data_IF_749819454820
#
_entry.id   IF_749819454820
#
_cell.length_a   1.000
_cell.length_b   1.000
_cell.length_c   1.000
_cell.angle_alpha   90.00
_cell.angle_beta   90.00
_cell.angle_gamma   90.00
#
_symmetry.space_group_name_H-M   'P 1'
#
loop_
_entity.id
_entity.type
_entity.pdbx_description
1 polymer ?
#
# COMPACT_ATOMS: atom_id res chain seq x y z
N UNK A 1 -34.20 40.09 27.08
CA UNK A 1 -33.61 38.85 27.08
C UNK A 1 -31.70 38.38 26.98
N UNK A 2 -31.25 38.59 28.52
CA UNK A 2 -30.17 38.41 28.46
C UNK A 2 -29.30 36.88 27.79
N UNK A 3 -28.11 37.00 27.30
CA UNK A 3 -27.52 36.07 26.85
C UNK A 3 -26.97 34.99 28.00
N UNK A 4 -26.52 35.57 29.27
CA UNK A 4 -26.31 34.80 30.22
C UNK A 4 -27.84 33.94 31.00
N UNK A 5 -28.96 33.81 30.51
CA UNK A 5 -29.77 33.27 30.62
C UNK A 5 -30.10 32.04 29.65
N UNK A 6 -29.97 32.40 28.65
CA UNK A 6 -30.00 31.53 27.42
C UNK A 6 -29.13 30.16 27.05
N UNK A 7 -27.72 30.67 27.35
CA UNK A 7 -26.65 29.83 27.65
C UNK A 7 -27.06 28.08 28.77
N UNK A 8 -27.23 28.42 30.08
CA UNK A 8 -27.59 27.16 30.54
C UNK A 8 -28.40 26.57 30.00
N UNK A 9 -30.03 26.74 29.24
CA UNK A 9 -30.95 26.27 29.07
C UNK A 9 -30.62 25.54 27.87
N UNK A 10 -29.85 26.30 27.01
CA UNK A 10 -29.14 25.57 25.82
C UNK A 10 -28.68 23.94 26.08
N UNK A 11 -27.23 24.49 26.95
CA UNK A 11 -26.35 23.53 27.54
C UNK A 11 -27.21 22.19 27.77
N UNK A 12 -27.86 22.50 28.91
CA UNK A 12 -29.04 21.64 29.62
C UNK A 12 -29.88 20.75 28.64
N UNK A 13 -30.21 21.09 27.82
CA UNK A 13 -31.39 20.79 26.56
C UNK A 13 -30.29 19.79 25.47
N UNK A 14 -29.19 20.04 25.21
CA UNK A 14 -28.28 19.99 24.58
C UNK A 14 -27.94 18.29 25.41
N UNK A 15 -27.20 18.34 26.74
CA UNK A 15 -27.24 17.32 27.15
C UNK A 15 -28.28 16.44 27.55
N UNK A 16 -29.53 16.59 27.62
CA UNK A 16 -30.55 15.54 27.40
C UNK A 16 -30.81 14.80 25.59
N UNK A 17 -30.56 15.24 24.79
CA UNK A 17 -30.86 14.86 23.85
C UNK A 17 -29.42 14.49 22.89
N UNK A 18 -28.27 14.85 23.73
CA UNK A 18 -26.62 14.47 23.26
C UNK A 18 -26.76 12.83 22.73
N UNK A 19 -26.94 11.90 23.52
CA UNK A 19 -27.25 10.68 23.82
C UNK A 19 -28.18 10.30 22.25
N UNK A 20 -29.01 10.80 22.30
CA UNK A 20 -29.97 10.42 20.84
C UNK A 20 -29.25 11.19 19.30
N UNK A 21 -28.84 12.43 19.55
CA UNK A 21 -28.01 12.66 18.40
C UNK A 21 -26.91 11.58 18.06
N UNK A 22 -26.02 11.56 19.10
CA UNK A 22 -24.58 10.52 18.45
C UNK A 22 -25.03 9.42 18.40
N UNK A 23 -26.27 8.75 18.87
CA UNK A 23 -26.60 7.29 18.20
C UNK A 23 -27.11 7.85 16.88
N UNK A 24 -28.32 8.77 16.46
CA UNK A 24 -28.83 8.68 15.16
C UNK A 24 -27.28 9.17 14.69
N UNK A 25 -26.68 9.47 14.43
CA UNK A 25 -25.32 10.26 13.82
C UNK A 25 -24.49 8.74 13.55
N UNK A 26 -24.33 7.92 14.94
CA UNK A 26 -23.60 6.97 14.26
C UNK A 26 -24.29 6.23 13.75
N UNK A 27 -25.82 5.81 13.71
CA UNK A 27 -26.59 4.89 12.91
C UNK A 27 -26.60 5.44 11.43
N UNK A 28 -26.32 6.95 11.32
CA UNK A 28 -26.19 7.53 9.98
C UNK A 28 -25.01 6.95 9.24
N UNK A 29 -24.46 7.13 10.32
CA UNK A 29 -22.32 6.50 9.91
C UNK A 29 -22.46 5.08 9.17
N UNK A 30 -22.93 4.33 10.06
CA UNK A 30 -23.45 2.36 10.10
C UNK A 30 -23.90 2.28 8.49
N UNK A 31 -25.26 3.10 8.06
CA UNK A 31 -25.58 3.14 6.91
C UNK A 31 -25.43 3.48 5.81
N UNK A 32 -23.86 4.42 6.10
CA UNK A 32 -23.09 4.90 5.28
C UNK A 32 -22.05 3.78 4.94
N UNK A 33 -21.43 3.64 6.30
CA UNK A 33 -20.57 2.66 5.53
C UNK A 33 -21.28 1.50 5.03
N UNK A 34 -22.08 0.79 5.26
CA UNK A 34 -22.75 -0.15 5.04
C UNK A 34 -22.69 0.01 3.33
N UNK A 35 -23.44 1.08 2.61
CA UNK A 35 -23.65 1.72 1.02
C UNK A 35 -22.02 1.84 0.72
N UNK A 36 -21.11 1.95 1.48
CA UNK A 36 -19.58 2.18 0.76
C UNK A 36 -19.45 0.46 1.06
N UNK A 37 -19.36 0.03 1.44
CA UNK A 37 -19.15 -1.53 1.43
C UNK A 37 -19.56 -2.69 0.31
N UNK A 38 -21.14 -2.07 0.34
CA UNK A 38 -21.95 -2.89 -0.52
C UNK A 38 -21.26 -2.26 -2.09
N UNK A 39 -21.10 -1.03 -2.45
CA UNK A 39 -20.28 -0.77 -3.71
C UNK A 39 -19.31 -0.99 -4.06
N UNK A 40 -18.62 -0.95 -2.50
CA UNK A 40 -16.80 -1.33 -2.77
C UNK A 40 -17.06 -2.81 -2.95
N UNK A 41 -17.90 -3.82 -2.76
CA UNK A 41 -18.59 -5.57 -3.28
C UNK A 41 -18.92 -5.52 -4.60
N UNK A 42 -19.54 -4.66 -4.76
CA UNK A 42 -19.52 -4.58 -6.40
C UNK A 42 -18.74 -4.51 -7.11
N UNK A 43 -17.84 -3.15 -6.60
CA UNK A 43 -16.49 -3.27 -7.50
C UNK A 43 -15.59 -3.79 -7.86
N UNK A 44 -15.99 -5.10 -7.19
CA UNK A 44 -15.40 -6.80 -7.59
C UNK A 44 -16.08 -7.35 -8.45
N UNK A 45 -16.88 -7.42 -9.47
CA UNK A 45 -17.45 -8.06 -10.59
C UNK A 45 -18.20 -7.00 -11.39
N UNK A 46 -18.16 -5.41 -11.33
CA UNK A 46 -18.01 -4.85 -12.90
C UNK A 46 -17.22 -5.01 -14.22
N UNK A 47 -17.53 -5.52 -15.17
CA UNK A 47 -17.05 -5.68 -16.17
C UNK A 47 -16.76 -4.66 -16.97
N UNK A 48 -17.82 -3.48 -17.39
CA UNK A 48 -18.26 -2.46 -17.96
C UNK A 48 -17.51 -0.65 -17.65
N UNK A 49 -16.44 -0.46 -18.43
CA UNK A 49 -16.02 1.23 -17.78
C UNK A 49 -16.75 2.14 -18.16
N UNK A 50 -18.64 1.62 -18.94
CA UNK A 50 -19.44 2.76 -19.01
C UNK A 50 -20.32 3.46 -17.38
N UNK A 51 -20.11 2.09 -16.83
CA UNK A 51 -20.97 2.74 -15.57
C UNK A 51 -19.86 3.30 -14.41
N UNK A 52 -18.87 3.94 -14.44
CA UNK A 52 -18.07 4.15 -14.01
C UNK A 52 -18.07 5.75 -14.14
N UNK A 53 -18.42 5.95 -15.24
CA UNK A 53 -18.36 7.38 -15.70
C UNK A 53 -19.52 8.13 -14.56
N UNK A 54 -20.69 7.36 -15.42
CA UNK A 54 -22.08 7.15 -14.51
C UNK A 54 -22.34 7.14 -13.10
N UNK A 55 -21.81 6.71 -12.38
CA UNK A 55 -21.77 5.98 -11.04
C UNK A 55 -20.48 7.44 -10.05
N UNK A 56 -19.54 7.55 -10.58
CA UNK A 56 -19.07 8.70 -10.21
C UNK A 56 -19.56 10.05 -9.79
N UNK A 57 -20.65 10.11 -10.55
CA UNK A 57 -21.71 11.44 -9.73
C UNK A 57 -22.48 11.10 -8.65
N UNK A 58 -22.84 9.72 -8.62
CA UNK A 58 -23.58 8.81 -7.73
C UNK A 58 -23.04 8.90 -6.56
N UNK A 59 -21.52 8.42 -6.37
CA UNK A 59 -20.89 8.41 -5.14
C UNK A 59 -20.71 9.20 -4.17
N UNK A 60 -20.56 10.66 -4.92
CA UNK A 60 -19.71 12.15 -4.42
C UNK A 60 -20.95 12.29 -3.41
N UNK A 61 -22.80 12.59 -3.52
CA UNK A 61 -23.59 12.78 -2.96
C UNK A 61 -23.51 11.88 -1.47
N UNK A 62 -23.11 10.41 -1.74
CA UNK A 62 -22.88 9.44 0.12
C UNK A 62 -22.13 10.20 0.56
N UNK A 63 -20.82 10.56 -0.06
CA UNK A 63 -20.03 11.56 0.93
C UNK A 63 -20.00 12.55 1.45
N UNK A 64 -20.52 13.17 0.65
CA UNK A 64 -20.93 14.54 1.48
C UNK A 64 -22.33 14.90 1.66
N UNK A 65 -22.94 13.55 2.22
CA UNK A 65 -24.23 13.65 3.45
C UNK A 65 -23.57 13.51 4.57
N UNK A 66 -22.41 12.08 4.19
CA UNK A 66 -21.70 11.51 5.30
C UNK A 66 -20.62 12.72 5.77
N UNK A 67 -20.19 13.31 5.41
CA UNK A 67 -19.33 14.54 5.24
C UNK A 67 -19.56 15.70 6.93
N UNK A 68 -21.25 15.92 6.03
CA UNK A 68 -22.01 16.91 6.90
C UNK A 68 -22.03 16.41 8.13
N UNK A 69 -22.92 14.97 7.89
CA UNK A 69 -22.93 14.63 9.67
C UNK A 69 -22.00 14.21 10.30
N UNK A 70 -20.57 14.16 9.73
CA UNK A 70 -19.69 14.03 11.05
C UNK A 70 -19.27 15.66 11.36
N UNK A 71 -19.35 16.20 10.81
CA UNK A 71 -19.39 17.58 10.57
C UNK A 71 -20.16 18.40 12.06
N UNK A 72 -21.25 18.23 11.72
CA UNK A 72 -21.99 18.46 12.71
C UNK A 72 -21.72 17.89 14.06
N UNK A 73 -22.13 16.79 14.28
CA UNK A 73 -21.19 15.87 15.43
C UNK A 73 -19.99 16.58 16.12
N UNK A 74 -18.86 16.86 14.87
CA UNK A 74 -17.79 17.95 15.68
C UNK A 74 -17.88 19.06 15.90
N UNK A 75 -18.81 20.11 15.38
CA UNK A 75 -19.25 21.11 15.43
C UNK A 75 -20.03 21.44 16.89
N UNK A 76 -21.00 20.59 17.76
CA UNK A 76 -21.41 20.24 18.54
C UNK A 76 -20.57 20.01 19.76
N UNK A 77 -19.98 18.50 19.55
CA UNK A 77 -18.30 18.72 20.55
C UNK A 77 -17.42 19.41 20.68
N UNK A 78 -16.97 20.48 19.69
CA UNK A 78 -16.31 21.29 19.92
C UNK A 78 -17.24 22.22 20.64
N UNK A 79 -18.64 22.90 20.58
CA UNK A 79 -19.11 23.59 20.95
C UNK A 79 -19.25 23.24 22.36
N UNK A 80 -19.09 22.07 23.15
CA UNK A 80 -19.44 21.31 24.24
C UNK A 80 -17.95 21.61 24.67
N UNK A 81 -16.51 21.43 24.32
CA UNK A 81 -15.49 21.16 25.04
C UNK A 81 -14.62 22.38 24.63
N UNK A 82 -15.41 23.55 24.05
CA UNK A 82 -14.16 24.87 24.02
C UNK A 82 -15.24 26.06 24.51
N UNK A 83 -16.73 26.52 24.37
CA UNK A 83 -17.41 27.13 24.84
C UNK A 83 -17.99 26.90 26.06
N UNK A 84 -18.19 25.81 26.64
CA UNK A 84 -18.50 25.41 27.88
C UNK A 84 -17.40 25.99 29.13
N UNK A 85 -16.14 25.35 28.95
CA UNK A 85 -15.34 25.97 29.73
C UNK A 85 -14.31 27.08 29.78
N UNK A 86 -14.68 27.86 28.82
CA UNK A 86 -13.81 29.02 28.68
C UNK A 86 -14.46 30.74 29.20
N UNK A 87 -15.96 30.20 29.83
CA UNK A 87 -15.82 31.51 30.22
C UNK A 87 -15.83 31.47 31.73
N UNK A 88 -14.93 31.82 32.31
CA UNK A 88 -14.69 31.94 33.61
C UNK A 88 -15.24 32.74 34.22
N UNK A 89 -15.98 32.11 35.24
CA UNK A 89 -17.13 32.75 36.29
C UNK A 89 -16.22 32.35 37.59
N UNK A 90 -15.89 31.81 37.83
CA UNK A 90 -14.68 31.66 39.14
C UNK A 90 -13.92 32.53 39.66
N UNK A 91 -13.94 32.95 40.55
CA UNK A 91 -13.04 34.10 41.66
C UNK A 91 -11.76 33.36 41.64
N UNK A 92 -10.99 34.38 41.11
CA UNK A 92 -9.46 33.82 41.48
C UNK A 92 -9.24 33.67 42.75
N UNK A 93 -8.75 32.29 43.42
CA UNK A 93 -8.26 32.50 44.62
C UNK A 93 -6.64 31.48 44.38
N UNK A 94 -5.53 32.10 45.06
CA UNK A 94 -4.37 32.04 45.62
C UNK A 94 -3.23 31.67 44.44
N UNK A 95 -2.49 32.70 44.38
CA UNK A 95 -1.14 32.61 43.79
C UNK A 95 -0.27 31.40 44.99
N UNK A 96 0.55 30.82 44.03
CA UNK A 96 1.75 30.35 44.81
C UNK A 96 3.29 31.40 44.19
N UNK A 97 4.08 31.45 45.05
CA UNK A 97 4.98 32.01 45.69
C UNK A 97 6.38 31.77 44.80
N UNK A 98 6.98 32.02 43.87
CA UNK A 98 7.94 31.47 42.75
C UNK A 98 9.15 31.68 44.63
N UNK A 99 9.84 30.96 44.85
CA UNK A 99 10.98 31.29 45.69
C UNK A 99 12.52 30.31 44.91
N UNK A 100 12.97 31.07 44.46
CA UNK A 100 14.84 31.16 43.72
C UNK A 100 15.51 31.37 44.30
N UNK A 101 16.67 31.02 44.17
CA UNK A 101 18.47 31.20 45.24
C UNK A 101 18.61 30.36 46.38
N UNK A 102 19.58 30.00 46.39
CA UNK A 102 20.93 30.26 45.61
C UNK A 102 21.90 29.10 46.36
N UNK A 103 23.07 28.45 45.70
CA UNK A 103 24.11 28.11 46.45
C UNK A 103 24.50 26.85 46.25
N UNK A 104 26.15 26.18 45.72
CA UNK A 104 27.26 27.05 45.13
C UNK A 104 28.16 26.61 44.29
N UNK A 105 28.73 27.16 43.61
CA UNK A 105 29.75 26.25 42.29
C UNK A 105 31.55 25.99 43.01
N UNK A 106 32.34 25.30 42.40
CA UNK A 106 33.44 24.73 42.11
C UNK A 106 34.46 23.79 43.28
N UNK A 107 35.55 23.52 42.60
CA UNK A 107 35.80 22.71 41.70
C UNK A 107 36.70 21.62 41.66
N UNK A 108 36.91 21.80 40.08
CA UNK A 108 38.30 21.29 39.07
C UNK A 108 38.61 20.00 39.80
N UNK A 109 38.94 18.36 38.59
CA UNK A 109 40.56 18.54 38.14
C UNK A 109 39.70 17.60 36.95
N UNK A 110 40.50 17.93 35.79
CA UNK A 110 41.65 17.47 34.81
C UNK A 110 41.51 16.32 34.18
N UNK A 111 41.12 16.68 32.42
CA UNK A 111 41.85 16.47 31.49
C UNK A 111 42.17 15.45 30.81
N UNK A 112 42.97 15.73 29.11
CA UNK A 112 42.65 14.64 28.57
C UNK A 112 43.09 13.75 27.93
N UNK A 113 43.18 12.50 27.41
CA UNK A 113 43.98 12.35 26.42
C UNK A 113 43.68 11.62 25.39
N UNK A 114 44.07 12.71 24.59
CA UNK A 114 44.15 12.19 23.32
C UNK A 114 44.75 11.05 22.83
N UNK A 115 44.94 9.98 21.97
CA UNK A 115 46.25 9.54 21.50
C UNK A 115 45.34 9.04 19.93
N UNK A 116 45.72 9.43 18.72
CA UNK A 116 45.54 8.08 17.21
C UNK A 116 46.73 7.50 17.59
N UNK A 117 46.83 6.24 16.71
CA UNK A 117 47.67 5.76 16.03
C UNK A 117 47.02 5.18 14.76
N UNK A 118 47.88 5.11 13.32
CA UNK A 118 47.28 4.98 12.16
C UNK A 118 47.64 3.35 11.68
N UNK A 119 47.69 2.85 10.45
CA UNK A 119 47.22 2.02 10.18
C UNK A 119 48.97 1.31 9.60
N UNK A 120 48.78 0.20 9.24
CA UNK A 120 49.78 -1.08 8.53
C UNK A 120 48.87 -2.32 7.99
N UNK A 121 49.24 -2.54 7.01
CA UNK A 121 48.70 -3.80 6.16
C UNK A 121 49.59 -4.67 6.45
N UNK A 122 48.74 -5.97 6.47
CA UNK A 122 49.65 -7.16 6.44
C UNK A 122 48.88 -8.02 4.68
N UNK A 123 49.53 -7.89 4.01
CA UNK A 123 49.11 -8.68 2.88
C UNK A 123 49.70 -10.03 2.99
N UNK A 124 48.62 -11.36 2.38
CA UNK A 124 49.90 -12.44 2.66
C UNK A 124 48.95 -13.12 1.55
N UNK A 125 49.55 -13.84 0.91
CA UNK A 125 49.29 -14.23 -0.75
C UNK A 125 48.87 -15.80 -0.44
N UNK A 126 47.65 -16.01 -1.35
CA UNK A 126 47.41 -17.62 -2.43
C UNK A 126 48.05 -18.92 -1.65
N UNK A 127 47.08 -19.84 -1.66
CA UNK A 127 47.42 -20.97 -2.48
C UNK A 127 46.65 -21.14 -3.83
N UNK A 128 46.87 -21.56 -5.06
CA UNK A 128 46.63 -21.71 -6.25
C UNK A 128 45.42 -22.63 -6.52
N UNK A 129 44.22 -22.94 -5.97
CA UNK A 129 43.13 -23.67 -6.62
C UNK A 129 43.30 -23.87 -8.32
N UNK A 130 43.84 -24.96 -8.57
CA UNK A 130 43.79 -25.79 -9.95
C UNK A 130 42.70 -25.04 -10.88
N UNK A 131 42.85 -24.39 -12.08
CA UNK A 131 41.81 -24.86 -12.94
C UNK A 131 41.03 -26.17 -13.09
N UNK A 132 39.90 -26.52 -12.73
CA UNK A 132 39.24 -27.47 -13.18
C UNK A 132 38.20 -27.49 -13.68
N UNK A 133 38.84 -28.25 -15.09
CA UNK A 133 37.96 -27.75 -16.64
C UNK A 133 36.94 -28.24 -16.30
N UNK A 134 36.50 -26.72 -17.07
CA UNK A 134 34.87 -26.75 -17.19
C UNK A 134 33.92 -27.45 -17.76
N UNK A 135 32.86 -28.33 -17.08
CA UNK A 135 31.97 -29.36 -17.30
C UNK A 135 31.66 -29.63 -18.82
N UNK A 136 31.61 -30.52 -19.81
CA UNK A 136 31.18 -29.92 -20.86
C UNK A 136 29.85 -29.43 -21.36
N UNK A 137 29.54 -28.64 -22.52
CA UNK A 137 28.30 -27.87 -22.17
C UNK A 137 26.99 -29.58 -22.05
N UNK A 138 26.33 -29.10 -21.36
CA UNK A 138 24.83 -30.42 -21.25
C UNK A 138 24.67 -30.14 -22.30
N UNK A 139 24.50 -31.08 -23.79
CA UNK A 139 23.54 -31.50 -24.40
C UNK A 139 22.12 -30.43 -24.19
N UNK A 140 22.48 -29.86 -25.08
CA UNK A 140 21.42 -28.84 -25.04
C UNK A 140 19.67 -29.70 -25.28
N UNK A 141 19.30 -30.15 -23.67
CA UNK A 141 18.01 -30.93 -24.16
C UNK A 141 16.86 -29.63 -24.42
N UNK A 142 16.34 -29.84 -25.10
CA UNK A 142 15.42 -28.94 -25.97
C UNK A 142 14.60 -28.11 -25.13
N UNK A 143 14.75 -27.04 -25.12
CA UNK A 143 14.06 -26.32 -23.81
C UNK A 143 12.73 -26.43 -24.52
N UNK A 144 11.99 -26.81 -23.56
CA UNK A 144 10.22 -27.33 -24.01
C UNK A 144 9.55 -25.95 -24.41
N UNK A 145 9.30 -26.50 -26.19
CA UNK A 145 9.14 -24.98 -26.60
C UNK A 145 7.50 -24.23 -26.48
N UNK A 146 7.76 -23.01 -25.98
CA UNK A 146 7.05 -22.65 -25.33
C UNK A 146 5.53 -21.92 -26.07
N UNK A 147 4.32 -22.87 -25.80
CA UNK A 147 2.98 -22.73 -26.57
C UNK A 147 2.34 -21.57 -25.85
N UNK A 148 2.08 -20.30 -27.04
CA UNK A 148 1.27 -19.24 -26.52
C UNK A 148 0.37 -19.37 -27.66
N UNK A 149 -0.78 -19.05 -27.35
CA UNK A 149 -2.16 -19.14 -27.53
C UNK A 149 -1.64 -17.43 -28.62
N UNK A 150 -1.54 -16.54 -28.42
CA UNK A 150 -1.07 -14.97 -29.05
C UNK A 150 0.66 -15.19 -29.12
N UNK A 151 1.33 -14.60 -30.48
CA UNK A 151 2.40 -14.22 -30.27
C UNK A 151 2.62 -12.72 -29.69
N UNK A 152 1.71 -11.81 -29.29
CA UNK A 152 1.65 -10.54 -29.56
C UNK A 152 1.40 -10.28 -27.36
N UNK A 153 1.17 -11.87 -26.67
CA UNK A 153 1.51 -12.12 -25.84
C UNK A 153 1.84 -12.98 -24.69
N UNK A 154 3.08 -13.44 -24.63
CA UNK A 154 3.68 -14.34 -24.81
C UNK A 154 4.93 -14.65 -23.57
N UNK A 155 4.90 -15.12 -22.81
CA UNK A 155 5.94 -15.24 -21.99
C UNK A 155 6.71 -16.57 -21.98
N UNK A 156 7.95 -16.33 -22.12
CA UNK A 156 9.12 -16.85 -22.77
C UNK A 156 10.41 -17.35 -21.95
N UNK A 157 10.18 -16.51 -20.50
CA UNK A 157 10.75 -16.87 -19.26
C UNK A 157 10.44 -16.31 -18.02
N UNK A 158 10.36 -17.00 -17.34
CA UNK A 158 10.39 -18.79 -17.00
C UNK A 158 9.57 -19.62 -17.83
N UNK A 159 10.28 -20.64 -17.94
CA UNK A 159 9.00 -21.88 -18.37
C UNK A 159 8.48 -22.63 -17.64
N UNK A 160 7.25 -23.20 -18.27
CA UNK A 160 6.87 -24.09 -17.25
C UNK A 160 7.28 -24.71 -16.48
N UNK A 161 6.65 -25.34 -14.98
CA UNK A 161 7.82 -25.60 -14.14
C UNK A 161 8.77 -25.54 -13.75
N UNK A 162 9.44 -24.53 -14.17
CA UNK A 162 10.82 -23.65 -13.87
C UNK A 162 11.14 -23.80 -12.35
N UNK A 163 12.14 -23.95 -11.60
CA UNK A 163 12.07 -23.81 -10.30
C UNK A 163 12.78 -22.38 -10.04
N UNK A 164 12.36 -21.19 -9.37
CA UNK A 164 13.06 -20.16 -9.48
C UNK A 164 13.08 -19.23 -8.31
N UNK A 165 13.95 -18.84 -7.95
CA UNK A 165 14.25 -18.01 -6.55
C UNK A 165 15.46 -16.62 -6.98
N UNK A 166 15.20 -16.28 -5.59
CA UNK A 166 15.83 -14.48 -5.76
C UNK A 166 15.12 -13.87 -7.05
N UNK A 167 16.27 -13.02 -7.64
CA UNK A 167 15.61 -11.89 -8.46
C UNK A 167 15.31 -12.56 -9.99
N UNK A 168 14.22 -12.98 -10.41
CA UNK A 168 13.94 -13.43 -11.66
C UNK A 168 13.27 -12.80 -12.67
N UNK A 169 13.90 -12.58 -14.05
CA UNK A 169 13.61 -11.47 -14.94
C UNK A 169 12.37 -12.37 -15.44
N UNK A 170 11.41 -12.05 -15.41
CA UNK A 170 10.34 -12.43 -16.67
C UNK A 170 10.30 -11.97 -18.03
N UNK A 171 10.43 -12.74 -18.64
CA UNK A 171 10.75 -12.56 -20.53
C UNK A 171 9.64 -12.93 -21.38
N UNK A 172 9.54 -11.86 -22.68
CA UNK A 172 8.71 -12.39 -23.28
C UNK A 172 7.96 -11.28 -24.23
N UNK A 173 6.84 -11.34 -25.07
CA UNK A 173 6.38 -10.55 -25.91
C UNK A 173 5.03 -10.03 -25.17
N UNK A 174 4.72 -8.69 -25.08
CA UNK A 174 3.66 -7.71 -24.55
C UNK A 174 3.52 -6.58 -26.15
N UNK A 175 3.08 -7.20 -27.13
CA UNK A 175 3.18 -6.15 -27.90
C UNK A 175 1.87 -6.55 -29.07
N UNK A 176 0.28 -6.40 -29.08
CA UNK A 176 -0.45 -5.90 -29.59
C UNK A 176 -0.92 -4.95 -30.58
N UNK A 177 -1.66 -5.26 -31.43
CA UNK A 177 -2.14 -3.79 -32.19
C UNK A 177 -3.16 -3.22 -31.41
N UNK A 178 -3.16 -1.32 -31.77
CA UNK A 178 -3.59 -0.55 -30.40
C UNK A 178 -3.10 -0.53 -29.05
N UNK A 179 -1.74 -1.22 -29.24
CA UNK A 179 -1.56 -1.63 -27.59
C UNK A 179 -1.69 0.04 -26.46
N UNK A 180 -1.90 -0.47 -25.33
CA UNK A 180 -2.15 0.49 -24.25
C UNK A 180 -1.30 0.52 -23.15
N UNK A 181 -1.30 -0.61 -22.59
CA UNK A 181 -0.33 -1.29 -21.38
C UNK A 181 -0.45 -3.00 -21.27
N UNK A 182 0.25 -3.15 -20.02
CA UNK A 182 0.45 -4.73 -20.10
C UNK A 182 0.94 -4.91 -18.38
N UNK A 183 0.30 -5.70 -17.93
CA UNK A 183 0.84 -6.44 -16.91
C UNK A 183 1.19 -7.66 -16.43
N UNK A 184 1.83 -7.57 -15.36
CA UNK A 184 2.44 -9.21 -15.46
C UNK A 184 1.84 -9.31 -13.90
N UNK A 185 1.36 -10.28 -13.40
CA UNK A 185 0.65 -10.95 -12.39
C UNK A 185 1.11 -12.07 -11.72
N UNK A 186 0.81 -12.46 -10.50
CA UNK A 186 1.43 -13.57 -9.91
C UNK A 186 0.17 -14.39 -9.11
N UNK A 187 0.30 -15.46 -8.93
CA UNK A 187 -1.06 -16.22 -8.27
C UNK A 187 -0.35 -17.12 -7.52
N UNK A 188 -0.68 -17.66 -6.34
CA UNK A 188 -0.69 -18.66 -5.59
C UNK A 188 -1.25 -19.89 -5.88
N UNK A 189 -0.83 -21.37 -5.67
CA UNK A 189 -1.25 -22.53 -6.02
C UNK A 189 -1.13 -22.63 -7.32
N UNK A 190 -1.64 -23.94 -7.75
CA UNK A 190 -2.15 -24.81 -9.12
C UNK A 190 -3.41 -24.00 -10.06
N UNK A 191 -4.40 -23.74 -9.13
CA UNK A 191 -5.40 -22.59 -9.33
C UNK A 191 -5.88 -21.66 -8.66
N UNK A 192 -4.76 -20.51 -8.84
CA UNK A 192 -5.36 -18.79 -7.95
C UNK A 192 -6.64 -18.48 -8.13
N UNK A 193 -6.70 -18.05 -6.91
CA UNK A 193 -8.03 -17.19 -6.66
C UNK A 193 -7.89 -16.01 -7.10
N UNK A 194 -6.91 -15.63 -6.41
CA UNK A 194 -6.20 -13.86 -6.71
C UNK A 194 -4.82 -13.89 -7.04
N UNK A 195 -4.64 -12.81 -7.82
CA UNK A 195 -3.88 -12.47 -8.22
C UNK A 195 -3.55 -10.81 -8.25
N UNK A 196 -1.88 -10.83 -7.73
CA UNK A 196 -1.31 -9.92 -7.54
C UNK A 196 -0.30 -9.04 -8.46
N UNK A 197 -0.30 -7.84 -8.32
CA UNK A 197 0.53 -7.48 -9.69
C UNK A 197 2.22 -7.55 -9.31
N UNK A 198 2.78 -7.51 -10.00
CA UNK A 198 4.54 -7.96 -9.71
C UNK A 198 4.80 -6.47 -9.65
N UNK A 199 4.60 -5.67 -10.80
CA UNK A 199 4.86 -4.18 -10.38
C UNK A 199 3.52 -2.95 -10.71
N UNK A 200 4.18 -2.14 -11.36
CA UNK A 200 2.64 -0.99 -12.09
C UNK A 200 2.86 -1.70 -13.64
N UNK A 201 1.71 -1.18 -13.82
CA UNK A 201 1.41 -1.05 -15.36
C UNK A 201 2.73 -0.63 -16.13
N UNK A 202 2.97 -1.43 -17.50
CA UNK A 202 4.08 -1.24 -18.05
C UNK A 202 3.19 -0.60 -19.61
N UNK A 203 3.63 0.90 -19.72
CA UNK A 203 3.41 1.55 -21.02
C UNK A 203 4.21 1.15 -22.14
N UNK A 204 5.00 0.87 -22.13
CA UNK A 204 6.02 0.58 -23.40
C UNK A 204 5.61 -0.78 -23.95
N UNK A 205 5.21 -0.99 -25.47
CA UNK A 205 5.17 -2.43 -25.61
C UNK A 205 6.65 -3.12 -26.06
N UNK A 206 6.41 -4.42 -25.36
CA UNK A 206 7.91 -5.11 -25.41
C UNK A 206 8.24 -6.42 -26.68
N UNK A 207 9.08 -6.49 -26.74
CA UNK A 207 8.98 -7.90 -27.57
C UNK A 207 10.24 -8.41 -27.54
N UNK A 208 10.05 -9.72 -27.41
CA UNK A 208 11.03 -10.50 -26.48
C UNK A 208 12.38 -10.37 -26.15
N UNK A 209 11.67 -9.08 -24.85
CA UNK A 209 12.60 -8.39 -24.00
C UNK A 209 12.21 -8.92 -22.51
N UNK A 210 12.86 -8.17 -21.93
CA UNK A 210 12.04 -8.20 -20.04
C UNK A 210 10.88 -7.53 -19.94
N UNK A 211 9.77 -8.14 -19.71
CA UNK A 211 8.55 -7.66 -19.30
C UNK A 211 8.84 -7.18 -17.76
N UNK A 212 8.94 -8.00 -16.62
CA UNK A 212 9.41 -7.08 -15.37
C UNK A 212 10.58 -8.37 -14.83
N UNK A 213 10.60 -7.71 -13.85
CA UNK A 213 11.72 -8.66 -12.29
C UNK A 213 11.01 -8.88 -11.28
N UNK A 214 10.38 -9.87 -11.10
CA UNK A 214 10.53 -10.29 -9.81
C UNK A 214 11.22 -10.88 -9.03
N UNK A 215 11.35 -10.43 -7.42
CA UNK A 215 12.13 -10.98 -6.81
C UNK A 215 11.26 -11.81 -5.77
N UNK A 216 11.37 -13.15 -6.42
CA UNK A 216 10.91 -14.26 -5.60
C UNK A 216 11.59 -14.74 -3.69
N UNK A 217 12.70 -13.59 -3.38
CA UNK A 217 13.04 -13.66 -2.01
C UNK A 217 12.15 -13.53 -1.05
N UNK A 218 11.91 -14.18 -0.37
CA UNK A 218 11.07 -14.27 1.03
C UNK A 218 9.76 -14.73 0.83
N UNK A 219 9.30 -14.88 -0.67
CA UNK A 219 7.70 -16.09 -0.67
C UNK A 219 8.29 -17.04 -0.16
N UNK A 220 6.94 -18.04 0.31
CA UNK A 220 7.10 -19.30 0.67
C UNK A 220 7.20 -20.24 -0.33
N UNK A 221 7.94 -20.87 0.02
CA UNK A 221 8.17 -22.43 -0.98
C UNK A 221 6.66 -22.92 -1.56
N UNK A 222 6.29 -23.46 -2.72
CA UNK A 222 5.07 -23.59 -3.09
C UNK A 222 5.29 -23.47 -4.57
N UNK A 223 4.14 -23.77 -5.43
CA UNK A 223 3.75 -24.03 -6.89
C UNK A 223 3.27 -22.08 -6.77
N UNK A 224 3.51 -21.73 -8.15
CA UNK A 224 3.07 -20.24 -8.04
C UNK A 224 2.41 -20.23 -9.95
N UNK A 225 1.53 -19.54 -10.10
CA UNK A 225 1.46 -18.83 -11.75
C UNK A 225 1.59 -17.68 -12.23
N UNK A 226 2.76 -17.25 -13.14
CA UNK A 226 2.41 -15.84 -13.81
C UNK A 226 1.65 -15.63 -14.53
N UNK A 227 1.43 -14.49 -14.72
CA UNK A 227 0.52 -14.18 -15.88
C UNK A 227 0.62 -12.97 -16.20
N UNK A 228 0.83 -13.45 -17.83
CA UNK A 228 0.66 -11.64 -18.71
C UNK A 228 -0.39 -10.96 -19.21
N UNK A 229 -1.21 -9.77 -18.53
CA UNK A 229 -2.14 -9.32 -19.82
C UNK A 229 -2.12 -8.01 -19.91
N UNK A 230 -1.99 -8.44 -21.69
CA UNK A 230 -1.73 -6.78 -22.47
C UNK A 230 -3.06 -6.42 -23.10
N UNK A 231 -3.14 -5.09 -22.69
CA UNK A 231 -4.30 -4.51 -22.79
C UNK A 231 -4.33 -3.53 -24.04
N UNK A 232 -5.45 -3.50 -24.92
CA UNK A 232 -5.42 -2.02 -26.06
C UNK A 232 -5.96 -0.69 -25.49
N UNK A 233 -6.21 0.06 -26.45
CA UNK A 233 -6.66 1.56 -26.20
C UNK A 233 -7.93 1.29 -26.07
N UNK A 234 -8.65 0.15 -26.56
CA UNK A 234 -10.11 0.19 -26.68
C UNK A 234 -10.68 -0.25 -25.55
N UNK A 235 -9.05 -0.78 -24.54
CA UNK A 235 -9.63 -1.27 -23.21
C UNK A 235 -9.96 -3.07 -23.20
N UNK A 236 -9.97 -3.42 -24.53
CA UNK A 236 -9.95 -4.77 -24.87
C UNK A 236 -8.92 -5.62 -23.92
N UNK A 237 -8.57 -7.00 -23.54
CA UNK A 237 -7.51 -7.71 -23.24
C UNK A 237 -7.11 -8.47 -24.17
N UNK A 238 -5.84 -9.23 -24.50
CA UNK A 238 -5.73 -10.57 -24.68
C UNK A 238 -5.95 -11.87 -23.87
N UNK A 239 -6.50 -12.91 -24.17
CA UNK A 239 -6.45 -14.33 -23.99
C UNK A 239 -4.77 -14.39 -23.07
N UNK A 240 -4.86 -13.90 -21.42
CA UNK A 240 -3.74 -13.89 -20.86
C UNK A 240 -2.70 -14.78 -20.92
N UNK A 241 -1.52 -15.25 -21.03
CA UNK A 241 -0.45 -16.48 -20.91
C UNK A 241 -0.12 -16.66 -19.81
N UNK A 242 -0.33 -17.49 -19.11
CA UNK A 242 -0.06 -18.42 -17.74
C UNK A 242 1.05 -19.21 -18.35
N UNK A 243 1.94 -18.93 -17.32
CA UNK A 243 2.92 -20.10 -17.15
C UNK A 243 3.59 -20.35 -15.39
N UNK A 244 3.53 -21.55 -15.07
CA UNK A 244 3.56 -22.27 -13.12
C UNK A 244 4.58 -22.19 -13.71
N UNK A 245 5.07 -21.92 -12.31
CA UNK A 245 6.69 -22.04 -11.33
C UNK A 245 6.42 -22.59 -10.27
N UNK A 246 8.05 -22.81 -9.46
CA UNK A 246 7.96 -23.68 -8.72
C UNK A 246 9.07 -22.49 -7.50
N UNK A 247 8.57 -22.31 -6.46
CA UNK A 247 9.77 -21.52 -5.69
C UNK A 247 9.85 -22.89 -4.25
N UNK A 248 11.59 -22.90 -4.76
CA UNK A 248 11.89 -24.01 -3.74
C UNK A 248 12.34 -23.90 -2.69
#
# INVERSE_FOLDING_TARGET
>A
MTLDAILPRMTAWIDRYALWIYGAAALGLLLCIRAIWIARREKKQSIFKLERELAMSRESRAFSTAALLVGIIVAVSGFKFYLAPNIDLAPPTATPTPTSFLFEEPPTREVPTATPTEPLATSTPRPTERPTEPPAPPTATALPAVSCANPGSCITYPVAGMRVSGAVQVRGTANIAQFQFYKVEYGLGEEPQQWHSLSDIHRQPVANGVLDTWNATGFPAGVYKLRLTVVDVSGNWTTPHEVRVIIP
#
